data_IF_257853582131
#
_entry.id   IF_257853582131
#
_cell.length_a   1.000
_cell.length_b   1.000
_cell.length_c   1.000
_cell.angle_alpha   90.00
_cell.angle_beta   90.00
_cell.angle_gamma   90.00
#
_symmetry.space_group_name_H-M   'P 1'
#
loop_
_entity.id
_entity.type
_entity.pdbx_description
1 polymer ?
#
# COMPACT_ATOMS: atom_id res chain seq x y z
N UNK A 1 14.33 -13.59 13.12
CA UNK A 1 13.81 -14.08 11.51
C UNK A 1 13.97 -13.02 10.83
N UNK A 2 14.21 -12.64 9.44
CA UNK A 2 13.93 -11.54 8.81
C UNK A 2 12.41 -12.01 8.93
N UNK A 3 11.77 -10.64 8.51
CA UNK A 3 10.28 -10.65 8.47
C UNK A 3 9.93 -11.13 6.65
N UNK A 4 8.78 -12.02 6.86
CA UNK A 4 8.45 -12.38 5.12
C UNK A 4 7.76 -11.47 4.00
N UNK A 5 7.83 -10.50 4.57
CA UNK A 5 7.67 -9.61 3.47
C UNK A 5 8.53 -8.82 2.73
N UNK A 6 9.63 -9.06 3.04
CA UNK A 6 11.18 -8.69 2.46
C UNK A 6 11.60 -9.79 1.26
N UNK A 7 10.68 -10.65 1.45
CA UNK A 7 10.95 -11.70 0.30
C UNK A 7 10.46 -11.36 -1.02
N UNK A 8 9.47 -10.44 -1.07
CA UNK A 8 9.15 -9.84 -1.92
C UNK A 8 9.55 -8.90 -3.01
N UNK A 9 9.80 -9.02 -4.22
CA UNK A 9 10.37 -7.92 -4.85
C UNK A 9 9.52 -6.89 -5.51
N UNK A 10 9.69 -5.45 -5.66
CA UNK A 10 9.79 -4.59 -6.11
C UNK A 10 10.14 -4.05 -7.50
N UNK A 11 11.84 -3.73 -7.37
CA UNK A 11 12.49 -3.79 -8.57
C UNK A 11 13.72 -4.73 -8.67
N UNK A 12 13.58 -5.14 -10.20
CA UNK A 12 14.82 -6.09 -10.42
C UNK A 12 15.57 -5.47 -11.67
N UNK A 13 16.89 -5.42 -11.46
CA UNK A 13 17.86 -5.74 -12.73
C UNK A 13 18.26 -7.00 -12.91
N UNK A 14 17.84 -7.73 -14.28
CA UNK A 14 18.15 -8.80 -14.91
C UNK A 14 19.36 -8.77 -15.14
N UNK A 15 20.23 -7.77 -15.56
CA UNK A 15 21.70 -7.53 -16.32
C UNK A 15 22.15 -7.92 -15.54
N UNK A 16 22.39 -7.01 -13.86
CA UNK A 16 22.87 -7.03 -12.52
C UNK A 16 22.61 -8.35 -11.74
N UNK A 17 21.60 -8.89 -11.72
CA UNK A 17 21.18 -10.00 -11.37
C UNK A 17 21.01 -9.39 -9.36
N UNK A 18 20.43 -8.33 -9.96
CA UNK A 18 19.79 -7.47 -8.16
C UNK A 18 18.48 -7.15 -8.19
N UNK A 19 18.15 -7.45 -7.12
CA UNK A 19 16.71 -6.89 -6.91
C UNK A 19 16.53 -5.74 -5.32
N UNK A 20 15.46 -5.57 -5.31
CA UNK A 20 15.05 -4.60 -4.19
C UNK A 20 13.39 -5.42 -3.75
N UNK A 21 13.65 -5.19 -2.66
CA UNK A 21 12.04 -5.55 -1.83
C UNK A 21 11.19 -4.45 -2.09
N UNK A 22 9.90 -5.05 -2.16
CA UNK A 22 9.14 -4.24 -2.44
C UNK A 22 9.00 -3.23 -1.15
N UNK A 23 8.80 -3.60 -0.14
CA UNK A 23 8.89 -3.07 1.04
C UNK A 23 10.02 -1.77 1.20
N UNK A 24 10.88 -2.38 0.95
CA UNK A 24 11.95 -1.37 0.51
C UNK A 24 11.93 -0.15 -0.49
N UNK A 25 10.94 -0.92 -1.37
CA UNK A 25 10.64 0.49 -2.66
C UNK A 25 9.59 1.45 -1.75
N UNK A 26 8.65 0.77 -1.41
CA UNK A 26 7.16 1.77 -0.73
C UNK A 26 8.29 2.77 0.22
N UNK A 27 9.00 2.07 0.97
CA UNK A 27 9.82 2.99 2.27
C UNK A 27 10.99 3.97 1.70
N UNK A 28 11.30 3.52 0.44
CA UNK A 28 12.23 4.67 -0.20
C UNK A 28 11.35 6.05 -0.72
N UNK A 29 10.11 5.71 -1.61
CA UNK A 29 9.01 6.72 -1.47
C UNK A 29 8.32 7.59 -0.69
N UNK A 30 8.06 6.89 0.22
CA UNK A 30 7.75 7.33 1.24
C UNK A 30 8.40 8.62 2.23
N UNK A 31 9.89 8.25 2.27
CA UNK A 31 11.08 8.81 2.80
C UNK A 31 10.88 10.13 1.83
N UNK A 32 10.54 9.86 0.63
CA UNK A 32 10.60 11.15 -0.56
C UNK A 32 9.79 12.47 -0.30
N UNK A 33 8.64 11.54 -0.05
CA UNK A 33 7.21 11.90 0.29
C UNK A 33 7.34 13.10 1.75
N UNK A 34 7.94 11.97 2.55
CA UNK A 34 8.37 12.86 4.11
C UNK A 34 8.86 14.00 3.89
N UNK A 35 10.10 14.49 3.36
CA UNK A 35 10.87 14.74 2.98
C UNK A 35 10.87 16.05 2.12
N UNK A 36 9.81 16.15 1.00
CA UNK A 36 9.20 16.88 -0.02
C UNK A 36 8.19 17.32 0.63
N UNK A 37 7.05 17.06 1.72
CA UNK A 37 6.36 18.11 3.00
C UNK A 37 6.55 18.42 3.74
N UNK A 38 7.69 18.07 4.41
CA UNK A 38 8.48 18.43 5.27
C UNK A 38 9.03 19.65 5.56
N UNK A 39 9.73 20.12 3.60
CA UNK A 39 10.75 21.08 3.27
C UNK A 39 9.24 22.18 3.21
N UNK A 40 8.15 22.18 2.75
CA UNK A 40 6.70 23.19 2.63
C UNK A 40 5.94 23.27 3.49
N UNK A 41 6.78 24.37 4.76
CA UNK A 41 5.77 24.99 5.36
C UNK A 41 4.20 25.48 4.78
N UNK A 42 4.20 26.41 4.00
CA UNK A 42 2.99 26.48 3.35
C UNK A 42 1.73 25.13 2.75
N UNK A 43 2.49 24.34 2.65
CA UNK A 43 1.66 23.25 2.00
C UNK A 43 1.24 22.61 3.64
N UNK A 44 2.01 22.45 4.21
CA UNK A 44 2.03 22.09 5.55
C UNK A 44 0.75 22.31 6.38
N UNK A 45 1.12 23.87 6.23
CA UNK A 45 -0.26 24.86 6.71
C UNK A 45 -1.53 24.21 6.27
N UNK A 46 -1.24 24.66 4.98
CA UNK A 46 -2.66 24.61 4.18
C UNK A 46 -3.52 23.48 4.58
N UNK A 47 -2.71 22.28 4.27
CA UNK A 47 -3.80 21.08 4.55
C UNK A 47 -3.76 20.50 5.99
N UNK A 48 -3.00 20.62 6.97
CA UNK A 48 -3.48 20.62 8.20
C UNK A 48 -4.40 21.57 8.58
N UNK A 49 -4.94 22.92 7.93
CA UNK A 49 -6.19 23.32 8.24
C UNK A 49 -7.10 22.69 8.19
N UNK A 50 -6.56 22.31 6.41
CA UNK A 50 -7.96 21.83 5.55
C UNK A 50 -8.41 20.44 5.97
N UNK A 51 -7.31 19.65 6.94
CA UNK A 51 -7.59 18.32 7.56
C UNK A 51 -8.49 18.30 8.47
N UNK A 52 -7.83 19.54 9.12
CA UNK A 52 -8.30 19.66 11.23
C UNK A 52 -7.18 18.73 11.62
N UNK A 53 -5.99 18.67 11.58
CA UNK A 53 -5.08 17.84 11.52
C UNK A 53 -3.59 18.39 11.73
N UNK A 54 -2.58 18.17 12.88
CA UNK A 54 -1.82 19.01 13.40
C UNK A 54 -0.50 18.24 11.85
N UNK A 55 0.85 19.12 11.72
CA UNK A 55 1.95 18.79 11.03
C UNK A 55 2.36 17.35 10.78
N UNK A 56 2.01 17.05 12.09
CA UNK A 56 2.69 15.30 12.17
C UNK A 56 1.89 14.37 11.86
N UNK A 57 0.52 14.53 11.93
CA UNK A 57 -0.42 13.68 11.58
C UNK A 57 -0.77 13.88 9.58
N UNK A 58 -0.13 15.42 9.66
CA UNK A 58 -0.38 15.35 8.08
C UNK A 58 0.90 14.31 6.82
N UNK A 59 2.11 14.96 7.71
CA UNK A 59 3.09 13.98 7.43
C UNK A 59 2.95 13.04 7.38
N UNK A 60 2.96 11.80 8.49
CA UNK A 60 2.59 10.53 8.45
C UNK A 60 1.60 9.99 7.34
N UNK A 61 0.17 11.08 6.95
CA UNK A 61 -0.96 10.97 6.09
C UNK A 61 -0.45 10.78 5.00
N UNK A 62 0.58 11.73 4.14
CA UNK A 62 1.34 11.73 2.94
C UNK A 62 2.52 11.07 3.14
N UNK A 63 3.11 10.18 3.85
CA UNK A 63 4.26 9.11 3.84
C UNK A 63 3.54 7.68 4.07
N UNK A 64 2.03 7.64 4.55
CA UNK A 64 1.65 6.53 4.77
C UNK A 64 0.98 6.29 3.14
N UNK A 65 -0.23 7.24 2.72
CA UNK A 65 -0.47 7.46 1.38
C UNK A 65 0.98 7.06 0.14
N UNK A 66 2.02 7.60 0.26
CA UNK A 66 3.06 7.14 -1.05
C UNK A 66 3.63 5.59 -0.32
N UNK A 67 3.49 5.30 0.91
CA UNK A 67 4.12 3.74 1.28
C UNK A 67 3.20 2.71 0.49
N UNK A 68 1.77 3.00 0.29
CA UNK A 68 0.82 1.93 0.15
C UNK A 68 0.46 1.60 -1.55
N UNK A 69 1.17 2.77 -2.19
CA UNK A 69 0.96 3.27 -3.57
C UNK A 69 1.15 1.73 -4.51
N UNK A 70 2.28 0.53 -4.08
CA UNK A 70 2.69 -0.30 -4.32
C UNK A 70 2.13 -1.39 -4.32
N UNK A 71 1.27 -1.87 -3.01
CA UNK A 71 0.77 -2.66 -2.34
C UNK A 71 0.47 -4.17 -3.16
N UNK A 72 -0.51 -3.82 -5.06
CA UNK A 72 -0.45 -4.71 -5.82
C UNK A 72 0.86 -5.58 -6.19
N UNK A 73 2.17 -5.33 -5.98
CA UNK A 73 3.33 -5.59 -5.97
C UNK A 73 3.31 -7.10 -5.21
N UNK A 74 2.92 -7.19 -3.95
CA UNK A 74 2.51 -8.48 -3.10
C UNK A 74 1.58 -9.27 -3.86
N UNK A 75 1.08 -9.29 -4.95
CA UNK A 75 0.44 -9.97 -6.35
C UNK A 75 0.97 -11.41 -6.29
N UNK A 76 0.67 -12.33 -6.49
CA UNK A 76 1.44 -13.78 -7.32
C UNK A 76 1.47 -13.34 -8.54
N UNK A 77 0.66 -12.80 -9.38
CA UNK A 77 0.63 -12.48 -10.69
C UNK A 77 1.80 -11.53 -11.03
N UNK A 78 2.35 -10.16 -9.82
CA UNK A 78 3.25 -9.31 -10.45
C UNK A 78 4.64 -10.14 -9.94
N UNK A 79 5.15 -11.42 -8.35
CA UNK A 79 6.07 -11.61 -8.43
C UNK A 79 6.38 -12.79 -9.19
N UNK A 80 5.65 -13.04 -10.30
CA UNK A 80 5.95 -14.25 -11.00
C UNK A 80 6.58 -13.73 -12.86
N UNK A 81 6.34 -12.39 -12.86
CA UNK A 81 7.31 -11.53 -14.07
C UNK A 81 8.69 -11.47 -14.07
N UNK A 82 9.42 -12.47 -12.94
CA UNK A 82 10.76 -12.85 -12.60
C UNK A 82 10.79 -13.91 -12.01
N UNK A 83 10.21 -15.53 -12.97
CA UNK A 83 9.97 -16.62 -12.30
C UNK A 83 11.57 -17.06 -11.80
N UNK A 84 12.69 -17.04 -12.13
CA UNK A 84 13.57 -17.44 -11.71
C UNK A 84 13.64 -16.48 -9.93
N UNK A 85 13.11 -15.53 -9.90
CA UNK A 85 13.25 -14.82 -8.45
C UNK A 85 12.24 -15.17 -7.67
N UNK A 86 11.76 -14.80 -7.98
CA UNK A 86 10.15 -15.86 -7.42
C UNK A 86 10.35 -17.22 -7.00
N UNK A 87 11.17 -18.18 -7.63
CA UNK A 87 11.55 -19.60 -7.62
C UNK A 87 12.20 -19.36 -6.58
N UNK A 88 13.38 -18.76 -6.45
CA UNK A 88 14.54 -18.28 -5.32
C UNK A 88 14.17 -17.40 -4.57
N UNK A 89 13.16 -16.35 -4.27
CA UNK A 89 12.54 -15.68 -2.70
C UNK A 89 11.77 -16.69 -2.31
N UNK A 90 10.89 -17.58 -3.00
CA UNK A 90 9.64 -17.67 -2.42
C UNK A 90 9.83 -19.68 -2.43
N UNK A 91 10.31 -20.06 -3.36
CA UNK A 91 10.23 -21.25 -3.87
C UNK A 91 8.60 -21.85 -4.30
N UNK A 92 8.09 -20.97 -4.98
CA UNK A 92 7.02 -20.77 -5.66
C UNK A 92 7.30 -21.27 -7.51
N UNK A 93 6.56 -21.72 -8.04
CA UNK A 93 6.52 -21.91 -9.57
C UNK A 93 5.66 -20.61 -9.98
N UNK A 94 5.76 -20.13 -11.18
CA UNK A 94 5.54 -18.62 -11.61
C UNK A 94 3.85 -18.97 -12.15
N UNK A 95 2.48 -18.22 -12.11
CA UNK A 95 1.65 -18.00 -13.01
C UNK A 95 1.56 -18.46 -13.94
N UNK A 96 0.04 -18.99 -14.72
CA UNK A 96 0.43 -19.20 -16.02
C UNK A 96 -0.94 -17.76 -16.26
N UNK A 97 -0.15 -16.63 -16.36
CA UNK A 97 -0.61 -15.31 -16.46
C UNK A 97 -1.83 -14.91 -16.29
N UNK A 98 -2.22 -13.88 -15.81
CA UNK A 98 -3.30 -13.33 -15.42
C UNK A 98 -2.76 -11.80 -15.87
N UNK A 99 -3.67 -10.89 -16.39
CA UNK A 99 -3.01 -9.46 -16.87
C UNK A 99 -3.59 -8.72 -15.75
N UNK A 100 -4.06 -8.34 -14.72
CA UNK A 100 -4.04 -7.61 -13.47
C UNK A 100 -3.26 -6.76 -13.26
N UNK A 101 -3.19 -5.25 -13.69
CA UNK A 101 -1.93 -4.26 -13.26
C UNK A 101 -2.18 -4.13 -12.14
N UNK A 102 -1.01 -3.99 -11.20
CA UNK A 102 -0.28 -4.25 -9.73
C UNK A 102 -1.27 -2.64 -9.38
N UNK A 103 -1.39 -1.53 -10.06
CA UNK A 103 -2.16 -0.56 -8.75
C UNK A 103 -3.64 -0.93 -8.95
N UNK A 104 -4.42 -1.90 -10.28
CA UNK A 104 -5.81 -2.14 -9.31
C UNK A 104 -5.46 -3.31 -8.55
N UNK A 105 -4.62 -4.74 -8.38
CA UNK A 105 -4.70 -5.60 -7.23
C UNK A 105 -4.50 -4.64 -6.41
N UNK A 106 -3.21 -3.61 -6.12
CA UNK A 106 -3.45 -3.23 -5.17
C UNK A 106 -4.81 -2.41 -4.49
N UNK A 107 -5.21 -1.42 -5.12
CA UNK A 107 -6.79 -1.39 -4.64
C UNK A 107 -7.64 -1.79 -4.07
N UNK A 108 -7.56 -3.54 -4.62
CA UNK A 108 -8.36 -4.54 -4.03
C UNK A 108 -8.20 -5.01 -3.23
N UNK A 109 -6.77 -5.16 -2.89
CA UNK A 109 -6.28 -5.86 -1.83
C UNK A 109 -6.14 -4.47 -0.28
N UNK A 110 -6.08 -3.22 -0.84
CA UNK A 110 -6.79 -2.64 0.10
C UNK A 110 -8.19 -2.53 0.69
N UNK A 111 -8.89 -2.31 -0.34
CA UNK A 111 -10.14 -1.47 -0.06
C UNK A 111 -10.95 -3.41 0.64
N UNK A 112 -10.57 -4.51 0.15
CA UNK A 112 -11.05 -5.80 0.52
C UNK A 112 -10.33 -6.30 1.95
N UNK A 113 -9.36 -5.98 2.29
CA UNK A 113 -8.29 -6.46 3.70
C UNK A 113 -7.87 -5.38 4.56
N UNK A 114 -7.64 -4.40 3.61
CA UNK A 114 -7.05 -3.12 4.78
C UNK A 114 -7.73 -2.23 5.48
N UNK A 115 -8.76 -1.63 4.67
CA UNK A 115 -9.13 -0.17 4.88
C UNK A 115 -10.02 -0.86 6.22
N UNK A 116 -10.74 -1.93 6.27
CA UNK A 116 -11.56 -1.77 8.00
C UNK A 116 -10.77 -2.27 9.12
N UNK A 117 -9.96 -2.76 8.38
CA UNK A 117 -8.46 -2.45 10.18
C UNK A 117 -8.46 -1.10 10.38
N UNK A 118 -7.95 -0.54 9.41
CA UNK A 118 -7.71 0.91 9.69
C UNK A 118 -9.04 1.79 9.67
N UNK A 119 -10.37 1.84 8.72
CA UNK A 119 -11.57 2.37 9.43
C UNK A 119 -11.68 1.85 11.21
N UNK A 120 -11.92 1.03 11.59
CA UNK A 120 -11.93 0.49 12.56
C UNK A 120 -11.11 0.99 13.51
N UNK A 121 -9.88 1.39 13.15
CA UNK A 121 -8.99 2.03 14.41
C UNK A 121 -9.03 3.79 14.30
N UNK A 122 -9.43 4.37 13.01
CA UNK A 122 -10.16 5.82 13.02
C UNK A 122 -11.26 6.03 13.98
N UNK A 123 -12.41 5.07 13.73
CA UNK A 123 -13.77 5.22 14.45
C UNK A 123 -13.45 5.42 15.91
N UNK A 124 -12.50 4.34 15.88
CA UNK A 124 -12.31 3.96 17.51
C UNK A 124 -11.42 5.37 18.18
N UNK A 125 -10.71 5.92 17.49
CA UNK A 125 -9.72 7.34 17.93
C UNK A 125 -10.83 8.10 18.15
N UNK A 126 -11.91 8.54 17.34
CA UNK A 126 -12.69 9.37 16.94
C UNK A 126 -13.65 9.66 18.26
N UNK A 127 -13.70 8.44 18.98
CA UNK A 127 -15.23 8.49 20.20
C UNK A 127 -16.51 8.16 18.84
N UNK A 128 -16.61 7.68 17.72
CA UNK A 128 -17.68 7.64 16.89
C UNK A 128 -17.83 8.93 16.33
N UNK A 129 -17.26 10.02 16.72
CA UNK A 129 -17.21 11.31 16.09
C UNK A 129 -16.71 11.61 14.29
N UNK A 130 -17.52 11.45 13.47
CA UNK A 130 -16.95 12.01 12.07
C UNK A 130 -16.52 13.08 11.82
N UNK A 131 -15.36 13.64 12.36
CA UNK A 131 -14.42 14.37 12.11
C UNK A 131 -14.29 14.68 10.31
N UNK A 132 -13.61 15.92 10.16
CA UNK A 132 -13.29 16.13 8.49
C UNK A 132 -12.20 15.08 7.87
N UNK A 133 -11.38 14.62 8.68
CA UNK A 133 -10.68 13.92 8.39
C UNK A 133 -11.74 12.27 7.84
N UNK A 134 -11.95 11.79 8.65
CA UNK A 134 -12.84 10.60 8.55
C UNK A 134 -14.09 10.59 7.57
N UNK A 135 -14.62 11.65 6.86
CA UNK A 135 -14.80 11.50 5.74
C UNK A 135 -14.15 11.52 4.61
N UNK A 136 -12.66 12.15 4.46
CA UNK A 136 -12.27 12.74 3.55
C UNK A 136 -10.70 11.66 3.47
N UNK A 137 -10.78 10.96 4.38
CA UNK A 137 -9.47 10.12 4.57
C UNK A 137 -9.47 8.55 3.37
N UNK A 138 -10.43 8.20 3.12
CA UNK A 138 -10.51 6.60 1.72
C UNK A 138 -10.46 7.54 0.53
N UNK A 139 -10.65 8.26 -0.06
CA UNK A 139 -10.45 9.35 -1.18
C UNK A 139 -8.96 9.74 -1.35
N UNK A 140 -8.60 10.28 -0.34
CA UNK A 140 -7.28 10.77 -0.11
C UNK A 140 -6.29 9.07 -0.08
N UNK A 141 -6.56 8.09 0.51
CA UNK A 141 -5.69 6.87 0.67
C UNK A 141 -6.12 5.98 -0.98
N UNK A 142 -6.80 6.08 -1.25
CA UNK A 142 -7.45 5.64 -2.91
C UNK A 142 -6.33 6.05 -3.78
N UNK A 143 -6.63 7.65 -3.76
CA UNK A 143 -5.99 8.34 -4.97
C UNK A 143 -4.27 7.67 -5.07
N UNK A 144 -3.67 7.16 -4.05
CA UNK A 144 -2.54 6.54 -4.06
C UNK A 144 -2.23 5.37 -4.87
N UNK A 145 -3.07 4.93 -5.60
CA UNK A 145 -3.79 3.55 -6.06
C UNK A 145 -3.11 4.37 -7.52
N UNK A 146 -3.68 5.27 -8.06
CA UNK A 146 -3.82 5.85 -9.50
C UNK A 146 -2.39 6.91 -9.63
N UNK A 147 -1.75 6.03 -9.27
CA UNK A 147 0.04 6.84 -9.52
C UNK A 147 0.54 6.19 -10.58
N UNK A 148 -0.05 6.17 -12.19
CA UNK A 148 0.50 5.30 -13.09
C UNK A 148 -0.50 6.40 -14.14
N UNK A 149 -1.07 7.48 -13.59
CA UNK A 149 -1.50 8.73 -14.03
C UNK A 149 -3.17 8.36 -14.54
N UNK A 150 -3.57 7.62 -14.05
CA UNK A 150 -5.18 7.52 -14.13
C UNK A 150 -5.83 7.30 -12.59
N UNK A 151 -6.62 7.11 -12.13
CA UNK A 151 -7.32 6.60 -11.00
C UNK A 151 -7.69 5.03 -11.63
N UNK A 152 -7.60 4.45 -10.57
CA UNK A 152 -8.07 2.61 -10.60
C UNK A 152 -9.68 2.59 -11.13
N UNK A 153 -9.58 1.71 -11.77
CA UNK A 153 -11.46 1.14 -11.94
C UNK A 153 -11.71 0.36 -10.76
N UNK A 154 -12.84 0.70 -9.92
CA UNK A 154 -13.38 0.06 -9.44
C UNK A 154 -13.75 -1.42 -10.11
N UNK A 155 -13.78 -2.43 -9.71
CA UNK A 155 -14.26 -4.12 -9.92
C UNK A 155 -15.78 -3.52 -8.92
N UNK A 156 -16.81 -4.67 -10.08
CA UNK A 156 -18.07 -4.69 -9.44
C UNK A 156 -17.80 -5.28 -8.13
N UNK A 157 -18.99 -5.24 -6.69
CA UNK A 157 -18.30 -5.68 -5.49
C UNK A 157 -17.95 -7.30 -5.56
N UNK A 158 -19.63 -7.94 -6.44
CA UNK A 158 -19.63 -9.31 -6.72
C UNK A 158 -18.11 -9.94 -6.50
N UNK A 159 -17.40 -9.48 -7.63
CA UNK A 159 -16.29 -10.18 -8.69
C UNK A 159 -15.06 -9.91 -7.51
N UNK A 160 -15.00 -8.94 -6.60
CA UNK A 160 -13.48 -8.55 -5.91
C UNK A 160 -12.88 -9.44 -4.92
N UNK A 161 -13.96 -10.67 -3.99
CA UNK A 161 -13.53 -11.48 -3.78
C UNK A 161 -12.79 -12.71 -4.29
N UNK A 162 -13.28 -12.67 -5.42
CA UNK A 162 -12.71 -13.62 -6.63
C UNK A 162 -11.48 -13.44 -7.04
N UNK A 163 -12.00 -11.74 -7.69
CA UNK A 163 -10.43 -11.38 -7.93
C UNK A 163 -8.82 -11.52 -6.72
N UNK A 164 -9.43 -11.06 -5.74
CA UNK A 164 -8.67 -10.70 -4.82
C UNK A 164 -7.91 -12.24 -4.45
N UNK A 165 -8.69 -13.74 -4.61
CA UNK A 165 -8.39 -15.03 -4.21
C UNK A 165 -7.57 -15.16 -5.51
N UNK A 166 -7.74 -15.06 -6.55
CA UNK A 166 -6.89 -14.84 -7.93
C UNK A 166 -5.41 -13.99 -7.80
N UNK A 167 -5.55 -12.99 -7.44
CA UNK A 167 -4.77 -12.39 -6.97
C UNK A 167 -3.47 -12.53 -5.81
N UNK A 168 -3.83 -12.91 -5.10
CA UNK A 168 -3.11 -12.85 -3.80
C UNK A 168 -3.64 -14.49 -2.48
N UNK A 169 -2.58 -15.25 -3.17
CA UNK A 169 -2.64 -16.54 -1.92
C UNK A 169 -3.35 -16.19 -0.07
N UNK A 170 -3.58 -16.97 0.30
CA UNK A 170 -3.69 -16.69 1.85
C UNK A 170 -2.22 -16.30 2.29
N UNK A 171 -1.44 -17.37 1.96
CA UNK A 171 -0.01 -16.12 2.84
C UNK A 171 0.54 -15.28 2.17
N UNK A 172 0.31 -14.32 1.26
CA UNK A 172 0.49 -13.28 0.94
C UNK A 172 -0.44 -12.38 1.72
N UNK A 173 -1.96 -12.72 1.52
CA UNK A 173 -2.58 -11.66 2.67
C UNK A 173 -2.05 -11.76 4.21
N UNK A 174 -1.97 -12.09 4.54
CA UNK A 174 -1.13 -12.57 5.93
C UNK A 174 0.20 -11.63 6.11
N UNK A 175 0.72 -11.73 5.02
CA UNK A 175 2.50 -11.32 5.08
C UNK A 175 1.85 -9.37 4.90
N UNK A 176 1.12 -9.82 4.24
CA UNK A 176 0.47 -8.05 3.71
C UNK A 176 -0.18 -7.31 5.32
N UNK A 177 -0.82 -8.32 5.74
CA UNK A 177 -1.24 -8.50 7.10
C UNK A 177 -0.09 -7.79 8.33
N UNK A 178 0.81 -8.48 8.46
CA UNK A 178 1.76 -8.60 9.39
C UNK A 178 2.85 -7.18 8.83
N UNK A 179 3.06 -6.54 7.61
CA UNK A 179 3.36 -5.62 6.87
C UNK A 179 2.47 -4.04 7.20
N UNK A 180 1.14 -4.25 7.04
CA UNK A 180 0.25 -3.14 7.56
C UNK A 180 0.42 -3.24 9.36
N UNK A 181 0.88 -3.91 10.11
CA UNK A 181 0.21 -3.35 11.19
C UNK A 181 1.79 -3.00 11.83
N UNK A 182 3.16 -3.69 11.17
CA UNK A 182 3.96 -2.83 10.97
C UNK A 182 4.12 -0.97 10.72
N UNK A 183 3.51 -1.02 9.65
CA UNK A 183 3.12 0.12 9.05
C UNK A 183 1.98 1.23 9.66
N UNK A 184 1.38 0.85 10.56
CA UNK A 184 0.52 1.63 11.55
C UNK A 184 0.83 1.41 12.77
N UNK A 185 2.07 1.18 12.80
CA UNK A 185 3.33 1.53 14.26
C UNK A 185 4.15 2.56 13.84
N UNK A 186 4.69 2.66 12.34
CA UNK A 186 5.64 3.54 11.66
C UNK A 186 4.73 5.05 11.59
N UNK A 187 3.43 4.53 11.31
CA UNK A 187 3.03 6.35 11.24
C UNK A 187 1.89 5.78 12.17
N UNK A 188 2.12 6.30 13.64
CA UNK A 188 1.09 6.15 14.60
C UNK A 188 -0.04 7.68 14.26
N UNK A 189 0.23 8.12 13.86
CA UNK A 189 -1.01 9.40 13.80
C UNK A 189 -2.07 9.11 12.67
N UNK A 190 -1.61 7.75 12.12
CA UNK A 190 -2.88 7.57 11.13
C UNK A 190 -3.85 6.44 12.09
#
# INVERSE_FOLDING_TARGET
>A
MAKAYFNYWGKADQEKKLWKPVVTHMLEVASVAYQWTNSRDPFCKYWSNRLDIDRNALLDLISFIATIHDLGKFSYEFQSYIPELLKFLSGQEPAQTSSCKHPSSGFLLWDCLLWGKLNNKIILRSNQKVNRLARTIRPLLTAGFGHHGKPVDSPDSIDQDRFLSQQFKEQDKKIVLEFFDDLLELFPTI
#
